data_IF_823409541899
#
_entry.id   IF_823409541899
#
_cell.length_a   1.000
_cell.length_b   1.000
_cell.length_c   1.000
_cell.angle_alpha   90.00
_cell.angle_beta   90.00
_cell.angle_gamma   90.00
#
_symmetry.space_group_name_H-M   'P 1'
#
loop_
_entity.id
_entity.type
_entity.pdbx_description
1 polymer ?
#
# COMPACT_ATOMS: atom_id res chain seq x y z
N UNK A 1 11.02 6.20 -11.50
CA UNK A 1 9.52 6.43 -10.53
C UNK A 1 8.62 5.62 -10.74
N UNK A 2 8.24 5.43 -11.93
CA UNK A 2 6.90 4.13 -12.41
C UNK A 2 7.54 3.18 -12.42
N UNK A 3 9.08 3.10 -13.15
CA UNK A 3 9.46 1.90 -13.17
C UNK A 3 10.07 1.13 -12.09
N UNK A 4 10.46 1.96 -10.93
CA UNK A 4 10.42 1.30 -9.51
C UNK A 4 9.06 0.60 -8.82
N UNK A 5 8.49 1.00 -8.63
CA UNK A 5 7.34 0.59 -8.21
C UNK A 5 6.92 -0.75 -9.41
N UNK A 6 7.08 -1.05 -10.17
CA UNK A 6 6.44 -2.48 -11.29
C UNK A 6 7.38 -3.15 -10.52
N UNK A 7 8.64 -3.10 -10.74
CA UNK A 7 9.94 -3.72 -9.57
C UNK A 7 9.68 -4.26 -8.34
N UNK A 8 9.63 -3.22 -7.42
CA UNK A 8 9.05 -3.46 -6.14
C UNK A 8 8.00 -4.54 -5.98
N UNK A 9 6.85 -4.35 -6.88
CA UNK A 9 5.31 -5.55 -7.16
C UNK A 9 6.24 -6.17 -7.40
N UNK A 10 6.86 -6.80 -8.39
CA UNK A 10 7.54 -8.10 -9.05
C UNK A 10 8.02 -8.78 -7.70
N UNK A 11 8.85 -8.14 -7.15
CA UNK A 11 9.43 -9.01 -5.84
C UNK A 11 9.04 -8.57 -4.62
N UNK A 12 7.92 -8.53 -4.79
CA UNK A 12 7.32 -8.13 -3.46
C UNK A 12 6.97 -9.42 -2.43
N UNK A 13 7.58 -9.81 -1.03
CA UNK A 13 7.40 -10.94 -0.71
C UNK A 13 5.99 -10.77 0.68
N UNK A 14 6.18 -9.49 1.52
CA UNK A 14 5.73 -9.46 2.74
C UNK A 14 5.71 -7.78 3.15
N UNK A 15 5.31 -7.28 3.85
CA UNK A 15 4.65 -6.40 4.19
C UNK A 15 6.03 -5.50 4.77
N UNK A 16 6.55 -4.41 4.80
CA UNK A 16 7.74 -3.68 5.29
C UNK A 16 7.71 -3.18 6.28
N UNK A 17 8.35 -3.10 7.53
CA UNK A 17 8.46 -2.42 8.77
C UNK A 17 7.79 -1.04 8.46
N UNK A 18 6.92 -0.58 9.38
CA UNK A 18 5.99 1.14 9.45
C UNK A 18 6.49 1.53 10.35
N UNK A 19 7.85 2.34 10.36
CA UNK A 19 7.88 3.05 11.70
C UNK A 19 6.85 3.93 12.62
N UNK A 20 5.07 4.09 11.82
CA UNK A 20 4.40 4.53 12.79
C UNK A 20 3.74 3.50 13.53
N UNK A 21 4.22 2.27 13.49
CA UNK A 21 3.41 0.78 14.26
C UNK A 21 4.82 0.24 14.96
N UNK A 22 5.50 0.58 15.26
CA UNK A 22 6.71 -0.27 16.11
C UNK A 22 6.72 -1.09 16.87
N UNK A 23 5.41 -1.39 17.61
CA UNK A 23 5.27 -1.90 18.57
C UNK A 23 4.58 -3.31 18.08
N UNK A 24 4.56 -4.28 18.79
CA UNK A 24 3.98 -5.69 18.56
C UNK A 24 2.49 -5.79 18.34
N UNK A 25 1.91 -4.93 18.94
CA UNK A 25 -0.16 -4.88 18.39
C UNK A 25 0.05 -3.85 17.34
N UNK A 26 -0.13 -4.96 15.98
CA UNK A 26 -0.44 -4.40 14.93
C UNK A 26 -1.96 -3.93 13.99
N UNK A 27 -2.67 -4.21 14.74
CA UNK A 27 -3.78 -4.38 14.79
C UNK A 27 -4.41 -2.44 13.71
N UNK A 28 -3.78 -1.55 14.11
CA UNK A 28 -3.96 -0.91 13.66
C UNK A 28 -3.40 -0.76 12.33
N UNK A 29 -1.99 -1.12 12.23
CA UNK A 29 -0.98 -0.97 10.72
C UNK A 29 -2.42 -1.55 10.06
N UNK A 30 -3.12 -3.06 10.27
CA UNK A 30 -3.92 -3.57 9.39
C UNK A 30 -5.15 -2.69 8.92
N UNK A 31 -5.76 -2.06 10.06
CA UNK A 31 -6.79 -1.17 9.37
C UNK A 31 -6.44 0.20 8.40
N UNK A 32 -5.53 0.13 9.03
CA UNK A 32 -4.90 1.47 8.01
C UNK A 32 -5.08 0.99 6.63
N UNK A 33 -4.10 0.19 6.32
CA UNK A 33 -3.97 -0.45 5.07
C UNK A 33 -5.28 -0.86 4.47
N UNK A 34 -6.55 -1.68 5.01
CA UNK A 34 -7.29 -1.71 4.48
C UNK A 34 -7.82 -0.70 4.51
N UNK A 35 -8.09 0.43 4.70
CA UNK A 35 -8.44 1.69 4.44
C UNK A 35 -8.13 2.41 3.23
N UNK A 36 -6.75 2.53 3.02
CA UNK A 36 -6.01 3.13 1.91
C UNK A 36 -6.39 2.49 1.04
N UNK A 37 -6.36 1.11 0.89
CA UNK A 37 -6.91 0.43 -0.39
C UNK A 37 -8.37 0.83 -0.74
N UNK A 38 -9.42 0.87 -0.10
CA UNK A 38 -10.68 1.51 -0.33
C UNK A 38 -10.50 2.99 -0.61
N UNK A 39 -10.16 3.51 -0.20
CA UNK A 39 -9.34 4.95 -0.45
C UNK A 39 -9.32 5.41 -1.75
N UNK A 40 -8.14 4.59 -2.49
CA UNK A 40 -7.63 4.77 -3.51
C UNK A 40 -8.58 4.40 -4.42
N UNK A 41 -9.37 3.10 -4.59
CA UNK A 41 -10.17 2.57 -5.40
C UNK A 41 -11.34 3.79 -5.69
N UNK A 42 -11.70 4.64 -4.80
CA UNK A 42 -12.71 5.48 -4.68
C UNK A 42 -12.30 7.09 -5.44
N UNK A 43 -11.09 6.94 -5.79
CA UNK A 43 -10.58 8.05 -6.44
C UNK A 43 -10.82 7.90 -8.10
N UNK A 44 -11.07 8.65 -8.49
CA UNK A 44 -11.30 9.10 -10.25
C UNK A 44 -9.85 8.77 -10.91
N UNK A 45 -10.30 7.67 -11.51
CA UNK A 45 -8.85 7.79 -12.52
C UNK A 45 -7.95 6.20 -11.85
N UNK A 46 -7.91 5.60 -10.52
CA UNK A 46 -7.49 5.07 -9.70
C UNK A 46 -7.51 3.27 -10.56
N UNK A 47 -9.14 3.27 -11.44
CA UNK A 47 -9.17 2.06 -11.95
C UNK A 47 -8.81 1.68 -13.56
N UNK A 48 -7.70 3.04 -13.94
CA UNK A 48 -7.68 2.81 -15.32
C UNK A 48 -5.80 3.00 -14.82
N UNK A 49 -5.13 3.39 -14.12
CA UNK A 49 -3.72 3.49 -14.34
C UNK A 49 -3.55 2.43 -13.14
N UNK A 50 -2.40 1.75 -13.91
CA UNK A 50 -1.71 0.52 -12.34
C UNK A 50 -1.31 1.30 -11.64
N UNK A 51 -1.51 2.88 -10.79
CA UNK A 51 -0.54 3.53 -9.95
C UNK A 51 -2.01 3.65 -9.13
N UNK A 52 -2.69 2.78 -8.30
CA UNK A 52 -2.66 2.92 -6.81
C UNK A 52 -1.04 3.37 -6.09
N UNK A 53 -0.33 4.56 -6.32
CA UNK A 53 0.62 4.53 -5.11
C UNK A 53 0.11 3.78 -3.70
N UNK A 54 0.44 2.37 -3.31
CA UNK A 54 0.35 2.30 -1.94
C UNK A 54 1.17 3.16 -0.91
#
# INVERSE_FOLDING_TARGET
MAEDIATKLQNYRTAPFDARFPNQNQTRNCFYNYLDYHRCQKIPGCQRSRHCPV
#
